data_IF_493592441636
#
_entry.id   IF_493592441636
#
_cell.length_a   1.000
_cell.length_b   1.000
_cell.length_c   1.000
_cell.angle_alpha   90.00
_cell.angle_beta   90.00
_cell.angle_gamma   90.00
#
_symmetry.space_group_name_H-M   'P 1'
#
loop_
_entity.id
_entity.type
_entity.pdbx_description
1 polymer ?
#
# COMPACT_ATOMS: atom_id res chain seq x y z
N UNK A 1 46.59 4.21 -16.56
CA UNK A 1 45.84 3.50 -15.95
C UNK A 1 44.98 4.27 -14.64
N UNK A 2 45.15 5.38 -14.81
CA UNK A 2 44.52 6.53 -13.75
C UNK A 2 43.02 6.71 -14.23
N UNK A 3 42.86 7.16 -15.25
CA UNK A 3 41.59 6.86 -16.08
C UNK A 3 40.15 5.75 -15.71
N UNK A 4 41.10 4.76 -15.80
CA UNK A 4 40.45 3.86 -15.66
C UNK A 4 39.73 2.86 -14.09
N UNK A 5 40.88 3.40 -13.20
CA UNK A 5 40.45 3.88 -11.67
C UNK A 5 39.53 4.69 -11.21
N UNK A 6 39.60 5.85 -12.18
CA UNK A 6 38.43 7.05 -11.75
C UNK A 6 37.02 6.59 -12.84
N UNK A 7 37.12 5.44 -13.45
CA UNK A 7 35.94 5.42 -14.30
C UNK A 7 35.02 3.68 -13.54
N UNK A 8 35.71 3.47 -12.64
CA UNK A 8 35.15 2.17 -11.86
C UNK A 8 35.02 2.63 -10.60
N UNK A 9 35.89 3.63 -10.06
CA UNK A 9 35.26 4.37 -8.57
C UNK A 9 33.61 5.09 -9.31
N UNK A 10 33.57 5.58 -10.05
CA UNK A 10 32.38 6.38 -10.93
C UNK A 10 31.73 5.55 -10.97
N UNK A 11 31.50 4.37 -11.75
CA UNK A 11 30.95 3.13 -11.64
C UNK A 11 30.23 2.59 -10.47
N UNK A 12 31.28 2.28 -9.00
CA UNK A 12 30.86 1.58 -7.99
C UNK A 12 29.82 2.70 -7.00
N UNK A 13 30.13 3.97 -7.28
CA UNK A 13 29.23 4.88 -6.85
C UNK A 13 27.71 5.13 -7.20
N UNK A 14 27.59 4.80 -8.73
CA UNK A 14 26.16 5.05 -9.35
C UNK A 14 25.41 3.63 -8.46
N UNK A 15 25.71 2.63 -7.69
CA UNK A 15 25.38 1.24 -7.40
C UNK A 15 24.99 1.51 -6.21
N UNK A 16 24.67 2.79 -5.62
CA UNK A 16 23.77 3.31 -4.01
C UNK A 16 22.17 2.67 -4.37
N UNK A 17 21.25 1.68 -3.67
CA UNK A 17 20.36 1.85 -4.00
C UNK A 17 19.21 2.75 -3.84
N UNK A 18 18.50 3.51 -4.87
CA UNK A 18 17.47 4.30 -4.64
C UNK A 18 16.42 3.91 -3.88
N UNK A 19 16.25 3.08 -3.10
CA UNK A 19 15.24 1.77 -3.10
C UNK A 19 14.58 2.08 -1.47
N UNK A 20 14.32 3.10 -0.97
CA UNK A 20 13.59 3.61 0.52
C UNK A 20 12.30 4.21 0.31
N UNK A 21 12.09 4.43 -0.98
CA UNK A 21 9.95 5.05 -1.05
C UNK A 21 9.23 4.00 -0.74
N UNK A 22 9.32 2.92 -0.51
CA UNK A 22 8.29 1.83 -0.39
C UNK A 22 7.46 1.72 1.00
N UNK A 23 8.14 2.17 1.71
CA UNK A 23 7.60 1.67 2.80
C UNK A 23 6.71 2.59 3.65
N UNK A 24 6.79 4.08 3.43
CA UNK A 24 5.74 4.99 3.36
C UNK A 24 4.31 5.03 3.43
N UNK A 25 3.94 4.27 2.12
CA UNK A 25 2.43 3.93 1.53
C UNK A 25 1.89 2.92 1.71
N UNK A 26 2.25 1.80 2.58
CA UNK A 26 1.55 0.75 3.45
C UNK A 26 1.30 1.05 4.91
N UNK A 27 1.95 2.23 5.77
CA UNK A 27 0.91 2.33 6.71
C UNK A 27 -0.37 2.97 6.33
N UNK A 28 -0.17 3.85 5.72
CA UNK A 28 -1.06 5.07 5.23
C UNK A 28 -2.29 4.16 4.98
N UNK A 29 -1.60 3.14 4.03
CA UNK A 29 -3.39 2.43 3.31
C UNK A 29 -3.90 1.00 4.22
N UNK A 30 -2.87 1.28 5.02
CA UNK A 30 -3.80 0.78 6.87
C UNK A 30 -4.42 1.46 7.42
N UNK A 31 -3.57 2.53 7.84
CA UNK A 31 -4.87 3.44 8.16
C UNK A 31 -5.91 3.48 7.86
N UNK A 32 -6.01 4.15 6.11
CA UNK A 32 -7.15 4.38 5.19
C UNK A 32 -8.05 3.11 5.53
N UNK A 33 -7.39 1.61 5.63
CA UNK A 33 -8.31 0.77 5.56
C UNK A 33 -9.06 0.81 7.05
N UNK A 34 -8.50 1.19 7.99
CA UNK A 34 -8.92 0.87 9.57
C UNK A 34 -10.07 2.41 9.73
N UNK A 35 -9.76 3.13 8.69
CA UNK A 35 -10.86 4.28 8.86
C UNK A 35 -11.93 4.29 8.16
N UNK A 36 -11.80 3.68 7.13
CA UNK A 36 -13.28 3.37 5.89
C UNK A 36 -13.88 2.04 6.51
N UNK A 37 -13.68 1.30 7.67
CA UNK A 37 -14.09 0.12 8.00
C UNK A 37 -14.74 0.97 8.83
N UNK A 38 -14.24 1.71 10.07
CA UNK A 38 -15.08 2.37 11.22
C UNK A 38 -15.84 2.95 10.60
N UNK A 39 -15.62 4.03 9.87
CA UNK A 39 -17.24 5.03 8.70
C UNK A 39 -17.85 3.92 8.25
N UNK A 40 -17.67 2.91 7.49
CA UNK A 40 -18.68 2.13 7.44
C UNK A 40 -19.67 1.31 8.16
N UNK A 41 -19.38 0.92 9.40
CA UNK A 41 -19.91 0.26 10.24
C UNK A 41 -20.10 1.28 11.69
N UNK A 42 -20.04 2.62 11.62
CA UNK A 42 -20.72 3.73 11.78
C UNK A 42 -22.32 4.12 10.95
N UNK A 43 -22.28 3.94 9.89
CA UNK A 43 -23.60 4.04 8.49
C UNK A 43 -24.26 3.38 9.18
N UNK A 44 -25.56 3.35 8.90
CA UNK A 44 -26.76 2.23 9.22
C UNK A 44 -27.19 1.82 8.24
N UNK A 45 -27.41 2.32 6.71
CA UNK A 45 -27.27 1.73 5.98
C UNK A 45 -26.46 0.75 5.12
N UNK A 46 -24.78 0.82 5.74
CA UNK A 46 -23.78 0.53 4.96
C UNK A 46 -23.02 -0.47 5.69
N UNK A 47 -23.86 -0.53 7.07
CA UNK A 47 -22.99 -1.57 8.01
C UNK A 47 -23.13 -2.96 7.68
N UNK A 48 -22.28 -3.56 7.69
CA UNK A 48 -21.72 -5.22 7.96
C UNK A 48 -22.63 -5.77 8.39
N UNK A 49 -23.68 -6.51 8.06
CA UNK A 49 -24.53 -7.25 8.98
C UNK A 49 -23.36 -8.22 10.08
N UNK A 50 -24.15 -7.87 11.30
CA UNK A 50 -23.74 -8.73 12.52
C UNK A 50 -23.52 -10.70 12.21
N UNK A 51 -24.08 -10.91 11.48
CA UNK A 51 -24.10 -12.48 11.39
C UNK A 51 -23.08 -12.97 10.31
N UNK A 52 -23.03 -12.05 9.43
CA UNK A 52 -21.69 -12.27 7.82
C UNK A 52 -20.48 -12.21 8.84
N UNK A 53 -20.01 -11.20 9.99
CA UNK A 53 -19.26 -11.08 10.33
C UNK A 53 -18.33 -12.28 11.31
N UNK A 54 -20.06 -12.71 11.99
CA UNK A 54 -19.70 -13.44 12.42
C UNK A 54 -19.07 -15.02 11.96
N UNK A 55 -19.88 -15.51 10.64
CA UNK A 55 -19.44 -16.33 10.03
C UNK A 55 -18.33 -15.96 8.98
N UNK A 56 -17.68 -14.89 8.69
CA UNK A 56 -16.46 -14.36 7.96
C UNK A 56 -15.16 -15.67 8.26
N UNK A 57 -14.75 -16.18 7.71
CA UNK A 57 -13.81 -16.65 7.60
C UNK A 57 -12.43 -15.33 7.96
N UNK A 58 -12.58 -14.47 6.70
CA UNK A 58 -11.59 -13.18 6.83
C UNK A 58 -12.65 -12.28 6.22
N UNK A 59 -11.73 -11.04 6.39
CA UNK A 59 -12.30 -9.71 5.96
C UNK A 59 -11.17 -9.08 4.84
N UNK A 60 -11.64 -8.76 3.60
CA UNK A 60 -10.31 -7.86 3.29
C UNK A 60 -10.78 -6.58 3.11
N UNK A 61 -10.03 -5.46 3.49
CA UNK A 61 -10.64 -3.54 3.04
C UNK A 61 -9.84 -3.04 2.35
N UNK A 62 -9.77 -3.16 1.10
CA UNK A 62 -9.32 -2.31 0.31
C UNK A 62 -9.59 -1.02 -0.24
N UNK A 63 -8.45 0.12 0.12
CA UNK A 63 -9.21 1.39 0.30
C UNK A 63 -8.12 2.05 -0.97
N UNK A 64 -9.56 2.92 -1.50
CA UNK A 64 -8.75 4.06 -2.74
C UNK A 64 -8.97 2.62 -4.08
N UNK A 65 -9.56 1.49 -4.31
CA UNK A 65 -9.97 0.90 -5.49
C UNK A 65 -10.11 1.78 -6.92
N UNK A 66 -9.29 1.40 -7.50
CA UNK A 66 -9.72 2.36 -9.19
C UNK A 66 -10.85 0.88 -9.80
N UNK A 67 -11.82 1.73 -10.22
CA UNK A 67 -12.39 0.75 -11.24
C UNK A 67 -12.48 0.77 -12.23
N UNK A 68 -11.43 -0.06 -12.95
CA UNK A 68 -11.44 -0.21 -14.37
C UNK A 68 -12.53 -0.72 -15.46
N UNK A 69 -13.60 -0.84 -14.80
CA UNK A 69 -14.83 -1.17 -15.66
C UNK A 69 -15.19 -0.47 -16.95
N UNK A 70 -15.20 -0.78 -18.06
CA UNK A 70 -15.59 0.01 -19.24
C UNK A 70 -17.28 -0.24 -19.25
N UNK A 71 -18.06 1.25 -19.72
CA UNK A 71 -19.52 0.75 -19.77
C UNK A 71 -19.91 0.18 -21.21
#
# INVERSE_FOLDING_TARGET
MTHIRVSVLLCLLGLLPIGVFAKTTEIERAQDAVRVLTEVMAAPDHRIPGNLLRNAEAIAVIPNVVKASFV
#
